data_IF_600008955974
#
_entry.id   IF_600008955974
#
_cell.length_a   1.000
_cell.length_b   1.000
_cell.length_c   1.000
_cell.angle_alpha   90.00
_cell.angle_beta   90.00
_cell.angle_gamma   90.00
#
_symmetry.space_group_name_H-M   'P 1'
#
loop_
_entity.id
_entity.type
_entity.pdbx_description
1 polymer ?
#
# COMPACT_ATOMS: atom_id res chain seq x y z
N UNK A 1 -19.63 -5.72 12.68
CA UNK A 1 -19.80 -4.29 12.61
C UNK A 1 -19.42 -3.74 11.52
N UNK A 2 -20.63 -2.74 10.47
CA UNK A 2 -20.94 -1.93 9.56
C UNK A 2 -20.74 -0.67 9.70
N UNK A 3 -19.39 -0.23 9.44
CA UNK A 3 -19.06 1.26 9.35
C UNK A 3 -19.35 1.83 8.41
N UNK A 4 -20.23 1.71 7.79
CA UNK A 4 -20.50 2.49 5.80
C UNK A 4 -21.17 3.33 6.12
N UNK A 5 -21.93 3.31 7.18
CA UNK A 5 -22.86 4.39 7.18
C UNK A 5 -22.71 5.48 7.63
N UNK A 6 -21.02 5.98 7.97
CA UNK A 6 -20.34 6.83 8.68
C UNK A 6 -19.36 7.63 7.36
N UNK A 7 -19.36 7.11 6.27
CA UNK A 7 -18.84 7.48 4.80
C UNK A 7 -19.11 8.51 4.54
N UNK A 8 -18.58 9.51 4.39
CA UNK A 8 -19.09 10.63 3.00
C UNK A 8 -19.73 10.27 1.87
N UNK A 9 -20.69 10.81 1.53
CA UNK A 9 -20.93 11.10 -0.06
C UNK A 9 -19.78 10.81 -0.99
N UNK A 10 -18.69 11.70 -0.80
CA UNK A 10 -17.22 11.47 -1.65
C UNK A 10 -16.59 10.24 -1.54
N UNK A 11 -16.71 9.41 0.03
CA UNK A 11 -16.07 8.48 -0.35
C UNK A 11 -16.97 7.45 -0.72
N UNK A 12 -18.23 7.29 -0.26
CA UNK A 12 -18.73 6.56 -0.82
C UNK A 12 -19.02 6.28 -2.94
N UNK A 13 -18.77 7.14 -2.99
CA UNK A 13 -18.38 7.51 -4.65
C UNK A 13 -17.33 7.05 -5.52
N UNK A 14 -16.33 6.62 -4.67
CA UNK A 14 -14.90 6.21 -4.86
C UNK A 14 -14.95 4.73 -5.77
N UNK A 15 -14.62 4.52 -6.66
CA UNK A 15 -14.41 3.33 -7.28
C UNK A 15 -12.52 3.11 -7.47
N UNK A 16 -12.62 1.56 -7.53
CA UNK A 16 -11.39 1.42 -7.82
C UNK A 16 -10.58 1.68 -9.34
N UNK A 17 -9.55 1.33 -9.49
CA UNK A 17 -8.66 2.00 -10.55
C UNK A 17 -8.77 0.86 -11.69
N UNK A 18 -9.44 0.89 -12.99
CA UNK A 18 -9.61 -0.08 -13.94
C UNK A 18 -7.75 -1.06 -14.33
N UNK A 19 -6.86 0.21 -14.41
CA UNK A 19 -5.73 0.42 -14.35
C UNK A 19 -4.84 -0.92 -13.47
N UNK A 20 -5.61 -0.63 -12.10
CA UNK A 20 -4.91 -1.69 -10.79
C UNK A 20 -5.49 -2.66 -10.98
N UNK A 21 -6.95 -3.06 -11.48
CA UNK A 21 -7.26 -4.33 -11.79
C UNK A 21 -6.78 -5.12 -13.20
N UNK A 22 -6.56 -4.52 -14.33
CA UNK A 22 -5.19 -5.09 -15.09
C UNK A 22 -4.18 -5.35 -14.51
N UNK A 23 -3.17 -4.42 -13.54
CA UNK A 23 -1.80 -5.05 -13.26
C UNK A 23 -2.25 -6.10 -12.16
N UNK A 24 -3.58 -6.72 -11.60
CA UNK A 24 -3.76 -7.59 -10.91
C UNK A 24 -3.46 -8.93 -11.66
N UNK A 25 -4.13 -9.22 -13.03
CA UNK A 25 -4.21 -10.03 -13.99
C UNK A 25 -3.30 -10.06 -14.42
N UNK A 26 -2.29 -8.66 -15.23
CA UNK A 26 -1.00 -9.01 -15.30
C UNK A 26 -0.20 -9.96 -14.06
N UNK A 27 0.09 -9.75 -12.65
CA UNK A 27 0.82 -10.67 -11.94
C UNK A 27 0.14 -11.78 -11.90
N UNK A 28 -0.74 -11.40 -12.37
CA UNK A 28 -1.17 -13.99 -12.43
C UNK A 28 -1.39 -14.47 -13.80
N UNK A 29 -0.87 -13.91 -14.33
CA UNK A 29 -0.93 -13.94 -15.79
C UNK A 29 0.77 -14.96 -16.40
N UNK A 30 0.65 -15.97 -17.49
CA UNK A 30 1.89 -16.71 -17.19
C UNK A 30 2.64 -15.51 -17.80
N UNK A 31 4.39 -15.99 -17.76
CA UNK A 31 5.70 -15.04 -18.35
C UNK A 31 5.20 -14.91 -19.78
N UNK A 32 4.96 -16.00 -20.44
CA UNK A 32 4.63 -15.33 -22.03
C UNK A 32 3.65 -14.32 -22.47
N UNK A 33 2.76 -13.81 -21.86
CA UNK A 33 1.98 -13.39 -21.64
C UNK A 33 2.84 -11.31 -21.76
N UNK A 34 2.35 -10.71 -22.69
CA UNK A 34 3.11 -9.64 -23.30
C UNK A 34 1.37 -8.37 -22.88
N UNK A 35 2.45 -7.19 -21.72
CA UNK A 35 1.22 -6.56 -21.44
C UNK A 35 1.24 -5.22 -22.12
N UNK A 36 0.07 -4.57 -22.40
CA UNK A 36 0.34 -3.13 -23.21
C UNK A 36 -0.57 -2.38 -22.26
N UNK A 37 -0.96 -3.10 -21.33
CA UNK A 37 -2.54 -2.05 -20.27
C UNK A 37 -1.69 -1.49 -19.70
N UNK A 38 -0.96 -1.48 -18.86
CA UNK A 38 -0.61 -1.45 -16.78
C UNK A 38 0.03 -0.36 -17.29
N UNK A 39 0.79 0.68 -18.30
CA UNK A 39 2.52 1.58 -18.68
C UNK A 39 3.11 0.89 -17.50
N UNK A 40 3.71 0.03 -17.29
CA UNK A 40 4.50 -0.51 -16.18
C UNK A 40 6.17 0.30 -17.00
N UNK A 41 6.87 0.81 -16.19
CA UNK A 41 8.31 0.97 -16.90
C UNK A 41 9.32 -0.23 -16.89
N UNK A 42 10.23 -0.39 -17.73
CA UNK A 42 10.76 -1.03 -17.99
C UNK A 42 12.16 -1.19 -16.76
N UNK A 43 11.88 -1.94 -16.05
CA UNK A 43 12.93 -1.89 -14.38
C UNK A 43 14.54 -1.52 -14.72
N UNK A 44 15.09 -2.26 -15.83
CA UNK A 44 16.47 -2.12 -16.04
C UNK A 44 16.87 -0.89 -17.15
N UNK A 45 15.49 0.42 -16.66
CA UNK A 45 16.08 1.65 -16.95
C UNK A 45 15.91 3.04 -15.89
N UNK A 46 15.81 1.82 -14.96
CA UNK A 46 15.89 2.93 -13.19
C UNK A 46 17.28 3.36 -12.78
N UNK A 47 17.79 4.31 -12.23
CA UNK A 47 18.59 4.78 -12.32
C UNK A 47 19.41 4.26 -11.20
N UNK A 48 19.03 4.29 -10.23
CA UNK A 48 19.72 3.26 -9.28
C UNK A 48 19.61 1.58 -9.34
N UNK A 49 21.02 1.58 -8.87
CA UNK A 49 21.34 -0.29 -9.37
C UNK A 49 21.71 -0.75 -8.01
N UNK A 50 22.27 0.27 -7.09
CA UNK A 50 22.09 -0.63 -5.71
C UNK A 50 22.71 0.32 -4.27
N UNK A 51 21.88 0.06 -3.32
CA UNK A 51 22.56 0.97 -2.15
C UNK A 51 22.98 0.15 -1.12
N UNK A 52 24.27 0.76 -0.29
CA UNK A 52 24.40 0.19 0.88
C UNK A 52 24.41 1.13 1.92
N UNK A 53 23.17 1.04 3.25
CA UNK A 53 23.32 1.44 4.01
C UNK A 53 24.08 0.96 5.43
N UNK A 54 24.98 1.56 5.88
CA UNK A 54 26.20 1.70 7.33
C UNK A 54 25.22 2.18 8.37
N UNK A 55 24.90 1.51 9.39
CA UNK A 55 24.01 1.62 10.64
C UNK A 55 25.31 1.96 11.87
N UNK A 56 24.70 2.53 12.65
CA UNK A 56 25.88 3.02 13.98
C UNK A 56 26.42 2.08 14.89
N UNK A 57 25.79 0.99 14.60
CA UNK A 57 26.25 -0.41 15.69
C UNK A 57 26.91 -1.11 14.64
N UNK A 58 27.63 -0.73 12.99
CA UNK A 58 28.19 -0.82 12.20
C UNK A 58 27.89 -2.09 11.45
N UNK A 59 26.11 -2.26 11.13
CA UNK A 59 26.06 -3.26 10.13
C UNK A 59 25.66 -2.50 9.11
N UNK A 60 26.10 -3.12 7.91
CA UNK A 60 25.93 -2.64 6.54
C UNK A 60 24.48 -3.29 6.23
N UNK A 61 23.48 -2.67 5.71
CA UNK A 61 22.58 -3.43 5.19
C UNK A 61 23.06 -2.83 3.04
N UNK A 62 23.04 -4.33 2.83
CA UNK A 62 22.79 -3.78 1.16
C UNK A 62 21.90 -4.16 0.30
N UNK A 63 21.26 -3.75 -0.65
CA UNK A 63 20.32 -3.60 -1.64
C UNK A 63 21.06 -4.16 -3.41
N UNK A 64 20.73 -5.53 -3.61
CA UNK A 64 21.05 -5.58 -5.09
C UNK A 64 20.38 -4.70 -6.01
N UNK A 65 21.05 -5.00 -7.14
CA UNK A 65 20.04 -4.58 -8.44
C UNK A 65 18.88 -5.48 -8.84
N UNK A 66 18.58 -6.56 -8.61
CA UNK A 66 16.84 -6.85 -8.92
C UNK A 66 16.47 -6.09 -7.29
N UNK A 67 16.57 -6.25 -6.15
CA UNK A 67 15.93 -5.62 -5.12
C UNK A 67 15.77 -4.27 -5.41
N UNK A 68 16.71 -3.36 -6.00
CA UNK A 68 16.74 -2.08 -6.48
C UNK A 68 16.06 -1.48 -7.52
N UNK A 69 15.59 -3.21 -8.47
CA UNK A 69 14.66 -3.17 -9.55
C UNK A 69 13.33 -2.98 -9.08
N UNK A 70 13.18 -3.97 -8.06
CA UNK A 70 11.67 -4.39 -7.39
C UNK A 70 11.17 -3.27 -6.37
N UNK A 71 12.25 -2.27 -5.26
CA UNK A 71 11.49 -0.81 -4.86
C UNK A 71 11.51 0.28 -5.86
N UNK A 72 12.05 0.28 -6.98
CA UNK A 72 11.48 1.58 -7.78
C UNK A 72 10.43 1.17 -8.55
N UNK A 73 10.09 0.04 -8.70
CA UNK A 73 8.63 -0.32 -9.50
C UNK A 73 7.73 -0.12 -8.43
N UNK A 74 6.35 0.34 -9.28
CA UNK A 74 5.01 0.65 -8.72
C UNK A 74 4.84 -0.75 -7.60
N UNK A 75 4.34 -0.72 -6.79
CA UNK A 75 3.80 -1.53 -5.72
C UNK A 75 1.99 -1.21 -5.63
N UNK A 76 1.56 -1.91 -4.53
CA UNK A 76 0.64 -1.89 -3.94
C UNK A 76 0.11 -0.70 -3.25
N UNK A 77 -1.51 -0.27 -3.84
CA UNK A 77 -1.84 0.65 -2.58
C UNK A 77 -1.77 1.06 -1.40
N UNK A 78 -1.47 -0.57 -0.56
CA UNK A 78 -1.71 -0.82 -0.09
C UNK A 78 -0.17 -0.81 1.15
N UNK A 79 0.88 -0.73 0.35
CA UNK A 79 2.27 -0.81 0.34
C UNK A 79 3.02 -2.23 -0.08
N UNK A 80 4.08 -2.35 0.83
CA UNK A 80 5.11 -3.05 -0.05
C UNK A 80 4.72 -4.21 0.63
N UNK A 81 4.46 -5.55 0.67
CA UNK A 81 3.37 -6.46 0.70
C UNK A 81 4.37 -7.25 2.39
N UNK A 82 6.01 -7.39 2.51
CA UNK A 82 6.62 -7.82 2.69
C UNK A 82 6.38 -7.27 4.19
N UNK A 83 7.04 -5.59 3.61
CA UNK A 83 6.59 -4.19 4.72
C UNK A 83 5.22 -4.20 5.42
N UNK A 84 4.33 -4.94 4.91
CA UNK A 84 2.70 -4.54 5.17
C UNK A 84 2.88 -6.12 6.59
N UNK A 85 3.29 -7.16 6.31
CA UNK A 85 3.13 -8.19 6.92
C UNK A 85 3.95 -8.13 7.98
N UNK A 86 5.44 -7.78 8.27
CA UNK A 86 6.11 -7.05 9.23
C UNK A 86 5.33 -5.68 9.98
N UNK A 87 4.91 -4.96 9.74
CA UNK A 87 3.67 -4.23 10.56
C UNK A 87 2.47 -5.04 11.30
N UNK A 88 2.16 -6.09 10.34
CA UNK A 88 0.92 -6.93 11.02
C UNK A 88 2.05 -7.22 12.52
N UNK A 89 2.77 -7.87 12.31
CA UNK A 89 3.31 -9.10 13.17
C UNK A 89 3.89 -8.23 14.22
N UNK A 90 3.98 -6.54 14.02
CA UNK A 90 4.79 -5.82 14.88
C UNK A 90 3.51 -5.56 15.82
N UNK A 91 2.55 -5.06 15.47
CA UNK A 91 1.28 -5.23 15.78
C UNK A 91 0.02 -5.89 16.85
N UNK A 92 0.47 -7.37 16.31
CA UNK A 92 0.23 -8.39 17.05
C UNK A 92 0.71 -8.50 18.48
N UNK A 93 2.76 -8.36 18.25
CA UNK A 93 2.93 -8.41 18.76
C UNK A 93 3.14 -7.69 20.75
N UNK A 94 2.67 -6.30 19.47
CA UNK A 94 2.99 -4.88 20.93
C UNK A 94 1.24 -4.18 21.16
N UNK A 95 0.49 -4.91 20.52
CA UNK A 95 -0.83 -4.52 20.89
C UNK A 95 -1.61 -5.81 21.21
N UNK A 96 -1.27 -6.95 21.06
CA UNK A 96 -2.19 -8.13 20.82
C UNK A 96 -3.39 -8.37 20.42
N UNK A 97 -3.61 -7.78 19.17
CA UNK A 97 -4.81 -7.69 18.17
C UNK A 97 -5.00 -8.91 17.60
N UNK A 98 -5.55 -9.94 18.29
CA UNK A 98 -6.18 -10.63 18.14
C UNK A 98 -7.55 -10.78 16.60
N UNK A 99 -7.47 -9.66 16.78
CA UNK A 99 -8.21 -9.35 15.00
C UNK A 99 -7.45 -9.22 13.60
N UNK A 100 -6.50 -9.17 13.78
CA UNK A 100 -5.89 -9.22 12.73
C UNK A 100 -5.55 -10.80 11.68
N UNK A 101 -5.89 -11.76 13.04
CA UNK A 101 -5.85 -13.37 12.93
C UNK A 101 -7.67 -13.32 12.35
N UNK A 102 -8.46 -12.95 12.51
CA UNK A 102 -10.07 -12.86 12.10
C UNK A 102 -10.28 -13.18 10.30
N UNK A 103 -11.05 -13.36 9.90
CA UNK A 103 -11.80 -13.99 8.92
C UNK A 103 -12.57 -12.73 8.57
N UNK A 104 -12.82 -12.82 7.31
CA UNK A 104 -13.97 -11.42 6.59
C UNK A 104 -13.66 -10.22 7.18
N UNK A 105 -14.61 -9.82 7.12
CA UNK A 105 -15.28 -8.12 7.89
C UNK A 105 -14.69 -7.81 9.04
N UNK A 106 -14.47 -8.55 9.53
CA UNK A 106 -13.80 -8.96 10.95
C UNK A 106 -12.56 -8.58 11.13
N UNK A 107 -11.37 -8.49 9.80
CA UNK A 107 -9.93 -8.65 9.90
C UNK A 107 -9.65 -7.52 9.46
N UNK A 108 -8.85 -7.11 10.38
CA UNK A 108 -7.91 -6.04 10.51
C UNK A 108 -7.11 -5.93 9.26
N UNK A 109 -6.68 -4.61 8.80
CA UNK A 109 -5.92 -4.30 7.60
C UNK A 109 -5.00 -3.01 7.85
N UNK A 110 -4.03 -3.33 7.08
CA UNK A 110 -2.91 -2.10 7.35
C UNK A 110 -2.65 -1.46 6.10
N UNK A 111 -2.66 0.00 6.26
CA UNK A 111 -2.51 0.36 5.22
C UNK A 111 -1.57 1.80 5.27
N UNK A 112 -0.06 1.55 4.53
CA UNK A 112 0.88 2.30 4.65
C UNK A 112 0.26 3.68 4.14
N UNK A 113 0.91 4.70 4.97
CA UNK A 113 0.68 6.33 4.64
C UNK A 113 2.46 7.33 4.79
N UNK A 114 2.23 8.39 3.81
CA UNK A 114 2.91 9.38 4.40
C UNK A 114 3.08 9.74 4.96
N UNK A 115 2.80 9.04 6.30
CA UNK A 115 3.28 10.05 7.71
C UNK A 115 1.73 9.94 8.44
N UNK A 116 1.31 10.28 9.67
CA UNK A 116 0.50 10.36 10.47
C UNK A 116 -0.47 11.38 9.94
N UNK A 117 -0.10 12.76 9.25
CA UNK A 117 -1.06 13.89 8.90
C UNK A 117 -1.53 13.25 7.23
N UNK A 118 -0.82 12.81 6.76
CA UNK A 118 -1.65 12.05 5.52
C UNK A 118 -2.61 11.06 6.00
N UNK A 119 -2.47 10.47 6.84
CA UNK A 119 -3.55 9.01 7.65
C UNK A 119 -4.79 9.70 7.94
N UNK A 120 -4.78 10.73 8.70
CA UNK A 120 -5.54 11.50 9.25
C UNK A 120 -6.29 12.28 8.25
N UNK A 121 -5.70 13.10 7.19
CA UNK A 121 -6.43 14.13 6.38
C UNK A 121 -7.38 12.74 5.78
N UNK A 122 -6.39 11.57 5.12
CA UNK A 122 -7.49 10.68 4.47
C UNK A 122 -8.56 9.52 5.01
N UNK A 123 -8.89 10.00 6.81
CA UNK A 123 -9.66 9.64 7.40
C UNK A 123 -10.71 10.93 7.54
N UNK A 124 -10.17 11.72 7.72
CA UNK A 124 -11.17 13.19 7.92
C UNK A 124 -11.97 13.34 6.39
N UNK A 125 -11.28 13.02 5.51
CA UNK A 125 -11.97 13.30 4.21
C UNK A 125 -12.79 11.98 4.28
N UNK A 126 -12.73 10.75 4.31
CA UNK A 126 -13.88 9.70 4.48
C UNK A 126 -14.80 9.73 5.48
N UNK A 127 -15.20 10.79 6.71
CA UNK A 127 -15.58 10.65 7.49
C UNK A 127 -16.26 11.52 7.95
N UNK A 128 -15.54 12.85 7.25
CA UNK A 128 -16.25 14.23 7.86
C UNK A 128 -16.80 14.88 6.31
N UNK A 129 -18.27 15.35 6.48
CA UNK A 129 -19.06 15.73 5.13
C UNK A 129 -18.35 17.56 5.84
N UNK A 130 -17.31 18.10 5.28
CA UNK A 130 -17.17 19.90 5.43
C UNK A 130 -18.85 20.11 4.98
N UNK A 131 -19.42 20.76 5.55
CA UNK A 131 -20.59 21.50 4.90
C UNK A 131 -20.05 22.79 4.58
N UNK A 132 -20.31 22.86 3.21
CA UNK A 132 -20.12 24.49 2.41
C UNK A 132 -21.01 24.81 3.18
N UNK A 133 -20.94 25.98 3.87
CA UNK A 133 -22.20 27.03 4.00
C UNK A 133 -21.57 28.21 3.09
N UNK A 134 -22.10 28.17 1.61
CA UNK A 134 -22.45 29.42 0.91
C UNK A 134 -23.02 29.74 1.55
N UNK A 135 -22.08 31.20 2.19
CA UNK A 135 -22.87 32.30 2.36
C UNK A 135 -23.04 33.20 1.36
#
# INVERSE_FOLDING_TARGET
MNYVRYFTKISMARKPSITRSLVGILLESPPTMISMATGMPNATLFPVEEASFKLQNGTTLTMSNTEMQRVQQYSETQGFPELIKWLGDLQEYSHNVSALNRSGDQKIKIALTSGSQDGLSKVSAMLINFAREIR
#
